data_IF_314565004351
#
_entry.id   IF_314565004351
#
_cell.length_a   1.000
_cell.length_b   1.000
_cell.length_c   1.000
_cell.angle_alpha   90.00
_cell.angle_beta   90.00
_cell.angle_gamma   90.00
#
_symmetry.space_group_name_H-M   'P 1'
#
loop_
_entity.id
_entity.type
_entity.pdbx_description
1 polymer ?
#
# COMPACT_ATOMS: atom_id res chain seq x y z
N UNK A 1 -6.63 12.28 12.08
CA UNK A 1 -5.27 13.34 11.97
C UNK A 1 -4.42 12.43 10.89
N UNK A 2 -4.09 13.10 9.93
CA UNK A 2 -3.36 12.67 8.81
C UNK A 2 -1.56 12.22 9.37
N UNK A 3 -1.22 11.20 9.55
CA UNK A 3 0.70 11.06 10.13
C UNK A 3 1.17 11.52 8.54
N UNK A 4 2.21 12.33 8.70
CA UNK A 4 3.12 12.57 8.10
C UNK A 4 3.90 11.84 6.86
N UNK A 5 3.56 10.52 6.55
CA UNK A 5 3.66 9.70 5.75
C UNK A 5 2.72 8.82 4.93
N UNK A 6 1.71 8.96 5.61
CA UNK A 6 0.40 8.75 4.78
C UNK A 6 -0.48 9.64 3.99
N UNK A 7 -1.16 8.86 3.54
CA UNK A 7 -2.06 9.17 2.55
C UNK A 7 -3.33 10.53 3.60
N UNK A 8 -3.65 11.29 2.82
CA UNK A 8 -4.86 11.99 3.31
C UNK A 8 -6.44 11.28 2.59
N UNK A 9 -7.22 11.68 2.77
CA UNK A 9 -8.65 11.38 2.79
C UNK A 9 -8.63 11.40 1.38
N UNK A 10 -8.75 12.99 0.73
CA UNK A 10 -8.51 13.39 -0.73
C UNK A 10 -7.35 12.61 -1.69
N UNK A 11 -6.17 12.46 -1.27
CA UNK A 11 -5.22 11.56 -1.74
C UNK A 11 -5.94 10.48 -2.32
N UNK A 12 -6.51 9.45 -1.07
CA UNK A 12 -7.02 8.44 -0.99
C UNK A 12 -8.16 7.60 -2.12
N UNK A 13 -8.68 9.23 -1.86
CA UNK A 13 -10.12 8.70 -3.18
C UNK A 13 -9.37 8.68 -4.68
N UNK A 14 -8.56 9.79 -4.97
CA UNK A 14 -7.79 9.71 -6.26
C UNK A 14 -7.53 8.12 -6.58
N UNK A 15 -6.85 7.64 -5.93
CA UNK A 15 -6.22 6.38 -6.18
C UNK A 15 -6.89 4.99 -6.16
N UNK A 16 -8.22 4.93 -5.07
CA UNK A 16 -8.88 4.28 -4.25
C UNK A 16 -9.19 3.29 -5.73
N UNK A 17 -9.88 3.34 -6.49
CA UNK A 17 -10.49 3.39 -7.99
C UNK A 17 -9.46 2.39 -8.33
N UNK A 18 -7.99 2.79 -8.48
CA UNK A 18 -7.24 2.38 -9.45
C UNK A 18 -6.64 0.78 -8.85
N UNK A 19 -7.05 0.24 -7.69
CA UNK A 19 -6.62 -0.80 -6.71
C UNK A 19 -7.17 -1.86 -7.19
N UNK A 20 -6.95 -3.01 -7.40
CA UNK A 20 -7.28 -4.21 -7.94
C UNK A 20 -8.40 -4.57 -6.70
N UNK A 21 -9.66 -4.82 -7.43
CA UNK A 21 -10.92 -5.41 -6.22
C UNK A 21 -10.12 -6.42 -5.14
N UNK A 22 -10.53 -5.83 -3.74
CA UNK A 22 -10.74 -6.82 -2.71
C UNK A 22 -10.91 -8.19 -3.01
N UNK A 23 -10.26 -9.32 -3.80
CA UNK A 23 -10.81 -10.34 -3.98
C UNK A 23 -10.86 -11.16 -4.81
N UNK A 24 -9.22 -12.19 -4.50
CA UNK A 24 -8.98 -12.83 -5.48
C UNK A 24 -9.23 -14.55 -4.32
N UNK A 25 -8.91 -15.78 -5.15
CA UNK A 25 -8.95 -16.61 -4.61
C UNK A 25 -7.96 -17.03 -3.60
N UNK A 26 -8.57 -17.04 -2.20
CA UNK A 26 -7.58 -17.34 -1.10
C UNK A 26 -7.78 -16.57 0.32
N UNK A 27 -8.09 -15.33 -0.09
CA UNK A 27 -9.34 -14.58 0.96
C UNK A 27 -9.11 -13.03 1.15
N UNK A 28 -9.93 -12.70 2.08
CA UNK A 28 -10.24 -11.08 2.12
C UNK A 28 -8.59 -10.09 1.98
N UNK A 29 -8.02 -9.69 1.39
CA UNK A 29 -7.21 -8.96 0.99
C UNK A 29 -7.28 -7.64 2.10
N UNK A 30 -6.03 -7.53 2.77
CA UNK A 30 -5.56 -7.14 3.81
C UNK A 30 -6.04 -5.48 3.38
N UNK A 31 -6.13 -4.35 4.30
CA UNK A 31 -7.29 -3.23 3.66
C UNK A 31 -5.81 -2.38 2.90
N UNK A 32 -5.68 -2.08 1.51
CA UNK A 32 -4.91 -1.85 0.52
C UNK A 32 -4.95 -0.19 1.26
N UNK A 33 -5.67 1.29 1.81
CA UNK A 33 -4.99 1.83 2.39
C UNK A 33 -3.69 1.77 3.20
N UNK A 34 -4.26 1.01 4.18
CA UNK A 34 -2.93 0.26 5.38
C UNK A 34 -1.99 -0.27 4.53
N UNK A 35 -1.91 -0.56 3.29
CA UNK A 35 -0.61 -1.54 2.75
C UNK A 35 -0.17 -0.54 2.24
N UNK A 36 -0.92 0.96 1.46
CA UNK A 36 -0.33 1.71 0.86
C UNK A 36 0.36 2.64 1.33
N UNK A 37 0.03 2.93 2.95
CA UNK A 37 0.75 3.81 3.79
C UNK A 37 1.83 3.07 3.96
N UNK A 38 2.21 1.79 4.12
CA UNK A 38 3.23 0.85 4.67
C UNK A 38 3.92 0.98 3.59
N UNK A 39 3.56 0.63 2.47
CA UNK A 39 4.99 1.04 1.46
C UNK A 39 5.05 2.52 1.37
N UNK A 40 4.83 3.36 1.59
CA UNK A 40 5.19 5.33 1.48
C UNK A 40 5.92 5.06 2.71
N UNK A 41 5.44 4.63 4.05
CA UNK A 41 6.44 5.48 4.88
C UNK A 41 7.47 4.53 4.74
N UNK A 42 7.77 3.49 4.40
CA UNK A 42 9.41 2.68 3.98
C UNK A 42 10.00 2.91 2.97
N UNK A 43 9.54 3.65 1.97
CA UNK A 43 10.32 4.22 0.65
C UNK A 43 10.59 5.63 1.28
N UNK A 44 9.76 6.35 2.41
CA UNK A 44 10.10 8.19 2.35
C UNK A 44 10.97 7.49 3.73
N UNK A 45 10.85 6.63 4.61
CA UNK A 45 12.19 6.51 5.41
C UNK A 45 13.20 5.34 5.25
N UNK A 46 13.37 4.77 4.37
CA UNK A 46 14.25 4.08 3.95
C UNK A 46 14.49 2.59 5.05
N UNK A 47 13.63 2.57 5.89
CA UNK A 47 14.06 1.85 6.88
C UNK A 47 13.63 0.05 6.42
N UNK A 48 14.49 -0.51 6.78
CA UNK A 48 14.24 -2.35 6.73
C UNK A 48 12.75 -2.55 6.45
N UNK A 49 12.34 -3.79 6.19
CA UNK A 49 11.03 -4.00 5.96
C UNK A 49 10.57 -4.78 7.68
N UNK A 50 11.65 -5.56 7.70
CA UNK A 50 11.33 -5.94 8.95
C UNK A 50 11.02 -4.99 10.10
N UNK A 51 11.38 -3.58 10.29
CA UNK A 51 10.86 -2.71 10.66
C UNK A 51 10.03 -1.98 10.92
N UNK A 52 8.99 -2.37 9.83
CA UNK A 52 7.72 -1.47 9.36
C UNK A 52 6.86 -1.69 10.65
N UNK A 53 6.58 -0.16 11.27
CA UNK A 53 5.29 0.20 12.11
C UNK A 53 4.21 -0.82 12.23
N UNK A 54 3.93 -1.60 13.26
CA UNK A 54 2.93 -3.06 13.50
C UNK A 54 1.64 -2.09 13.02
N UNK A 55 1.31 -0.87 12.94
CA UNK A 55 0.15 0.00 12.30
C UNK A 55 -0.37 -0.21 11.07
N UNK A 56 0.90 -0.93 9.66
CA UNK A 56 0.76 -1.09 8.60
C UNK A 56 0.15 -2.82 8.22
N UNK A 57 0.15 -3.31 9.45
CA UNK A 57 0.04 -4.65 9.36
C UNK A 57 1.30 -5.23 8.92
N UNK A 58 1.31 -7.29 8.89
CA UNK A 58 2.48 -7.49 8.65
C UNK A 58 3.48 -6.93 7.53
N UNK A 59 4.84 -6.68 7.77
CA UNK A 59 5.71 -6.41 6.66
C UNK A 59 5.88 -6.78 5.75
N UNK A 60 5.47 -8.27 6.14
CA UNK A 60 5.65 -9.83 4.80
C UNK A 60 4.25 -9.57 3.90
N UNK A 61 3.18 -9.31 4.23
CA UNK A 61 1.79 -8.60 3.37
C UNK A 61 2.19 -7.35 2.22
N UNK A 62 2.81 -5.97 3.37
CA UNK A 62 3.13 -4.67 2.45
C UNK A 62 4.37 -5.38 1.88
N UNK A 63 5.36 -5.71 2.05
CA UNK A 63 6.50 -6.28 1.08
C UNK A 63 5.18 -7.14 -0.50
N UNK A 64 4.85 -8.36 -0.10
CA UNK A 64 4.88 -8.61 -1.53
C UNK A 64 3.38 -7.84 -2.04
N UNK A 65 2.71 -7.37 -1.60
CA UNK A 65 1.75 -6.53 -2.33
C UNK A 65 3.06 -4.95 -3.21
N UNK A 66 3.98 -4.84 -2.00
CA UNK A 66 4.84 -3.84 -3.23
C UNK A 66 5.79 -4.58 -4.14
N UNK A 67 5.87 -5.18 -3.95
CA UNK A 67 6.77 -6.50 -5.11
C UNK A 67 5.66 -7.30 -6.30
N UNK A 68 4.53 -7.42 -5.85
CA UNK A 68 3.41 -7.85 -7.01
C UNK A 68 3.04 -6.69 -7.69
N UNK A 69 2.43 -5.63 -7.26
CA UNK A 69 1.92 -3.96 -8.00
C UNK A 69 2.68 -3.91 -9.65
N UNK A 70 3.97 -3.55 -9.64
CA UNK A 70 4.73 -3.17 -10.56
C UNK A 70 4.55 -4.70 -11.54
N UNK A 71 4.37 -6.06 -11.45
CA UNK A 71 3.90 -6.80 -12.70
C UNK A 71 3.02 -6.74 -13.07
N UNK A 72 1.22 -6.33 -12.09
CA UNK A 72 0.21 -6.20 -12.74
C UNK A 72 0.37 -4.96 -13.12
N UNK A 73 0.90 -4.25 -13.28
CA UNK A 73 0.88 -2.49 -13.24
C UNK A 73 -0.20 -1.55 -12.65
N UNK A 74 -0.42 -2.42 -11.30
CA UNK A 74 -0.92 -1.53 -10.42
C UNK A 74 -0.27 -0.45 -9.95
N UNK A 75 1.24 -0.41 -9.63
CA UNK A 75 1.55 0.99 -9.33
C UNK A 75 2.24 1.63 -10.27
N UNK A 76 2.30 1.22 -11.75
CA UNK A 76 2.47 2.13 -12.72
C UNK A 76 0.72 3.18 -12.92
N UNK A 77 -0.56 2.75 -12.78
CA UNK A 77 -1.55 3.14 -12.57
C UNK A 77 -1.81 4.24 -11.46
N UNK A 78 -0.92 3.74 -10.29
CA UNK A 78 -1.53 4.81 -9.04
C UNK A 78 -0.39 5.68 -9.52
N UNK A 79 1.12 5.94 -9.89
CA UNK A 79 1.78 6.89 -9.88
C UNK A 79 1.24 7.89 -11.55
N UNK A 80 0.51 7.52 -12.04
CA UNK A 80 0.27 8.32 -13.14
C UNK A 80 -1.06 9.10 -13.00
N UNK A 81 -2.02 8.77 -12.08
CA UNK A 81 -3.20 9.33 -11.38
C UNK A 81 -3.03 10.48 -11.02
#
# INVERSE_FOLDING_TARGET
MVRRHELTNAQWELIASLLPEAGGPGGRWADHRTVVNGVLYRTRTGIPWRDLPERYGPWQTVYERHRRWPADGTWAKILHA
#
